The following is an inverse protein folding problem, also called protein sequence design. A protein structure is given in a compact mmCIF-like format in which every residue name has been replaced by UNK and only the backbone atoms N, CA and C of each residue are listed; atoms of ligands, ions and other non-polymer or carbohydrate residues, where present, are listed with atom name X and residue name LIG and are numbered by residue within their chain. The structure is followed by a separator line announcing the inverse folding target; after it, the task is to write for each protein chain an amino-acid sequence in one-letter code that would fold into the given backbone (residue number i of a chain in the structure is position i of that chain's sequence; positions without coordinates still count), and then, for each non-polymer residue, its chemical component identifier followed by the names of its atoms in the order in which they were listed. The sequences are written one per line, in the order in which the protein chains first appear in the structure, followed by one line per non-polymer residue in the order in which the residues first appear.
data_IF_384865852095
#
_entry.id   IF_384865852095
#
_cell.length_a   1.000
_cell.length_b   1.000
_cell.length_c   1.000
_cell.angle_alpha   90.00
_cell.angle_beta   90.00
_cell.angle_gamma   90.00
#
_symmetry.space_group_name_H-M   'P 1'
#
loop_
_entity.id
_entity.type
_entity.pdbx_description
1 polymer ?
#
# COMPACT_ATOMS: atom_id res chain seq x y z
N UNK A 1 11.27 -17.80 15.72
CA UNK A 1 12.88 -17.10 14.83
C UNK A 1 12.72 -17.65 13.51
N UNK A 2 12.82 -17.51 12.63
CA UNK A 2 12.82 -17.78 11.04
C UNK A 2 13.81 -18.58 10.59
N UNK A 3 14.13 -20.38 10.30
CA UNK A 3 15.05 -20.95 9.88
C UNK A 3 16.22 -20.23 9.00
N UNK A 4 17.63 -20.10 8.71
CA UNK A 4 18.21 -20.09 7.34
C UNK A 4 17.12 -20.71 6.26
N UNK A 5 17.60 -20.65 5.11
CA UNK A 5 17.80 -21.69 4.07
C UNK A 5 17.82 -22.87 4.20
N UNK A 6 17.63 -23.83 3.84
CA UNK A 6 18.29 -25.42 4.27
C UNK A 6 19.96 -25.03 3.11
N UNK A 7 20.92 -25.93 3.74
CA UNK A 7 21.55 -25.97 2.49
C UNK A 7 21.58 -27.31 1.64
N UNK A 8 22.67 -26.56 0.66
CA UNK A 8 22.71 -27.60 -0.63
C UNK A 8 22.30 -28.97 -0.38
N UNK A 9 23.60 -29.77 0.61
CA UNK A 9 24.04 -30.61 0.87
C UNK A 9 22.25 -31.24 1.15
N UNK A 10 21.71 -30.49 2.27
CA UNK A 10 20.59 -31.11 2.62
C UNK A 10 19.31 -31.34 1.70
N UNK A 11 19.25 -30.34 0.73
CA UNK A 11 18.09 -29.90 -0.21
C UNK A 11 18.30 -31.53 -1.33
N UNK A 12 19.74 -31.82 -1.54
CA UNK A 12 19.63 -32.64 -2.62
C UNK A 12 19.14 -33.74 -2.06
N UNK A 13 19.75 -34.36 -0.75
CA UNK A 13 19.38 -34.79 0.41
C UNK A 13 17.74 -35.64 0.19
N UNK A 14 17.21 -34.32 0.84
CA UNK A 14 15.93 -34.12 0.79
C UNK A 14 14.98 -34.65 -0.42
N UNK A 15 15.57 -34.37 -1.72
CA UNK A 15 15.23 -34.29 -3.21
C UNK A 15 14.95 -35.30 -3.29
N UNK A 16 15.86 -35.97 -3.20
CA UNK A 16 16.31 -37.56 -3.66
C UNK A 16 15.46 -38.24 -3.10
N UNK A 17 15.00 -38.05 -1.38
CA UNK A 17 13.57 -38.80 -0.73
C UNK A 17 12.62 -38.57 -1.47
N UNK A 18 12.13 -37.49 -1.76
CA UNK A 18 10.89 -36.92 -2.38
C UNK A 18 10.52 -37.47 -3.91
N UNK A 19 12.03 -37.68 -4.74
CA UNK A 19 11.94 -38.10 -5.83
C UNK A 19 11.64 -39.73 -5.63
N UNK A 20 12.13 -40.21 -4.88
CA UNK A 20 11.87 -42.16 -4.62
C UNK A 20 10.26 -42.07 -4.02
N UNK A 21 9.40 -41.45 -3.24
CA UNK A 21 8.24 -41.63 -2.52
C UNK A 21 7.39 -40.54 -3.40
N UNK A 22 7.65 -40.12 -4.40
CA UNK A 22 6.67 -39.58 -5.31
C UNK A 22 6.64 -39.47 -6.66
N UNK A 23 8.10 -40.11 -7.65
CA UNK A 23 8.52 -39.98 -8.19
C UNK A 23 7.16 -40.62 -9.68
N UNK A 24 6.63 -41.43 -9.48
CA UNK A 24 5.96 -42.11 -10.05
C UNK A 24 4.54 -41.55 -10.67
N UNK A 25 4.41 -40.50 -9.45
CA UNK A 25 3.11 -39.79 -9.61
C UNK A 25 3.47 -38.21 -9.91
N UNK A 26 4.34 -38.05 -10.34
CA UNK A 26 5.27 -36.81 -10.83
C UNK A 26 5.63 -36.94 -12.48
N UNK A 27 5.31 -38.29 -13.00
CA UNK A 27 5.50 -38.39 -14.46
C UNK A 27 4.71 -37.83 -15.66
N UNK A 28 5.11 -36.89 -16.41
CA UNK A 28 4.57 -35.75 -17.12
C UNK A 28 4.24 -36.51 -18.59
N UNK A 29 3.04 -35.96 -19.12
CA UNK A 29 2.29 -34.98 -18.98
C UNK A 29 0.87 -35.28 -17.73
N UNK A 30 1.15 -34.53 -16.48
CA UNK A 30 0.38 -34.64 -15.22
C UNK A 30 -1.08 -33.76 -15.47
N UNK A 31 -2.17 -34.16 -15.39
CA UNK A 31 -3.33 -32.86 -15.84
C UNK A 31 -3.47 -32.25 -14.60
N UNK A 32 -4.26 -31.37 -14.63
CA UNK A 32 -4.71 -30.06 -13.76
C UNK A 32 -5.00 -30.25 -12.47
N UNK A 33 -5.97 -31.21 -12.73
CA UNK A 33 -6.71 -31.73 -11.48
C UNK A 33 -5.46 -32.73 -10.37
N UNK A 34 -4.81 -33.79 -11.33
CA UNK A 34 -4.02 -34.32 -10.37
C UNK A 34 -2.91 -33.46 -9.94
N UNK A 35 -2.29 -32.32 -10.89
CA UNK A 35 -1.21 -31.62 -10.13
C UNK A 35 -2.06 -30.22 -8.66
N UNK A 36 -3.31 -30.39 -8.84
CA UNK A 36 -3.79 -29.91 -7.63
C UNK A 36 -4.08 -30.61 -6.45
N UNK A 37 -4.50 -32.23 -6.79
CA UNK A 37 -4.63 -33.11 -5.81
C UNK A 37 -3.21 -33.34 -5.16
N UNK A 38 -2.11 -33.15 -6.33
CA UNK A 38 -0.68 -33.63 -5.60
C UNK A 38 -0.27 -32.54 -4.49
N UNK A 39 -0.22 -31.30 -5.57
CA UNK A 39 0.18 -30.40 -4.34
C UNK A 39 -0.41 -29.97 -2.82
N UNK A 40 -1.56 -30.40 -2.81
CA UNK A 40 -2.38 -30.60 -1.81
C UNK A 40 -1.96 -31.35 -0.80
N UNK A 41 -1.99 -32.71 -0.87
CA UNK A 41 -1.08 -34.08 -0.40
C UNK A 41 0.34 -33.59 -0.03
N UNK A 42 0.97 -32.72 -1.11
CA UNK A 42 2.85 -32.48 -0.90
C UNK A 42 2.40 -31.45 0.57
N UNK A 43 1.69 -30.45 0.31
CA UNK A 43 1.50 -29.08 1.45
C UNK A 43 1.37 -29.95 3.15
N UNK A 44 0.21 -31.06 3.09
CA UNK A 44 0.09 -31.34 4.37
C UNK A 44 0.47 -32.55 4.66
N UNK A 45 1.79 -33.12 3.62
CA UNK A 45 2.15 -34.35 4.71
C UNK A 45 4.01 -33.13 4.93
N UNK A 46 4.30 -31.97 3.99
CA UNK A 46 4.95 -31.23 4.76
C UNK A 46 4.75 -30.88 6.78
N UNK A 47 3.57 -30.40 6.67
CA UNK A 47 3.02 -30.57 8.13
C UNK A 47 3.53 -31.57 9.14
N UNK A 48 3.91 -32.26 8.58
CA UNK A 48 4.02 -33.63 9.57
C UNK A 48 5.57 -33.59 9.67
N UNK A 49 6.19 -33.17 8.95
CA UNK A 49 7.91 -33.40 9.07
C UNK A 49 8.60 -32.41 9.63
N UNK A 50 9.81 -33.07 10.31
CA UNK A 50 10.30 -32.68 11.72
C UNK A 50 11.87 -32.00 10.73
N UNK A 51 12.71 -32.72 9.87
CA UNK A 51 13.67 -31.85 9.20
C UNK A 51 13.27 -30.69 8.49
N UNK A 52 13.82 -29.35 8.46
CA UNK A 52 13.78 -27.98 8.03
C UNK A 52 13.85 -28.75 6.29
N UNK A 53 14.99 -29.57 5.79
CA UNK A 53 15.23 -29.49 4.76
C UNK A 53 14.02 -29.98 4.02
N UNK A 54 13.17 -31.02 4.58
CA UNK A 54 12.25 -31.82 4.19
C UNK A 54 11.17 -31.23 3.89
N UNK A 55 10.69 -30.29 4.92
CA UNK A 55 9.51 -29.37 4.98
C UNK A 55 9.76 -28.75 3.67
N UNK A 56 10.85 -27.85 3.47
CA UNK A 56 11.36 -26.82 2.75
C UNK A 56 10.92 -27.30 1.03
N UNK A 57 11.55 -28.44 1.09
CA UNK A 57 11.73 -29.16 -0.67
C UNK A 57 10.24 -29.48 -0.72
N UNK A 58 9.65 -29.87 0.37
CA UNK A 58 7.85 -30.57 -0.20
C UNK A 58 7.01 -29.09 -0.54
N UNK A 59 7.34 -28.54 0.52
CA UNK A 59 6.38 -27.35 -0.26
C UNK A 59 6.93 -26.54 -1.48
N UNK A 60 7.87 -26.30 -1.75
CA UNK A 60 8.83 -25.79 -2.82
C UNK A 60 7.81 -26.52 -3.99
N UNK A 61 7.90 -27.97 -4.11
CA UNK A 61 7.16 -28.72 -4.96
C UNK A 61 5.28 -28.66 -5.10
N UNK A 62 5.12 -28.75 -3.68
CA UNK A 62 3.21 -28.23 -3.50
C UNK A 62 2.73 -27.05 -4.23
N UNK A 63 3.81 -25.28 -3.72
CA UNK A 63 4.00 -24.53 -4.76
C UNK A 63 4.02 -24.37 -5.96
N UNK A 64 5.04 -25.02 -6.77
CA UNK A 64 5.11 -25.51 -7.85
C UNK A 64 3.85 -26.17 -8.82
N UNK A 65 3.69 -27.21 -8.46
CA UNK A 65 2.31 -27.87 -8.50
C UNK A 65 0.93 -27.09 -8.78
N UNK A 66 0.52 -26.73 -7.65
CA UNK A 66 -0.11 -25.55 -7.05
C UNK A 66 -0.09 -24.43 -8.43
N UNK A 67 0.53 -23.66 -8.60
CA UNK A 67 0.99 -22.49 -9.59
C UNK A 67 0.77 -23.79 -11.04
N UNK A 68 1.09 -24.30 -11.54
CA UNK A 68 0.59 -24.94 -12.53
C UNK A 68 -0.78 -25.54 -12.77
N UNK A 69 -1.10 -25.86 -11.43
CA UNK A 69 -2.74 -26.28 -11.98
C UNK A 69 -3.93 -25.63 -11.56
N UNK A 70 -3.45 -23.76 -11.43
CA UNK A 70 -4.48 -22.51 -10.99
C UNK A 70 -4.53 -23.31 -9.28
N UNK A 71 -4.03 -23.93 -8.14
CA UNK A 71 -4.96 -24.36 -7.36
C UNK A 71 -4.23 -22.89 -5.96
N UNK A 72 -5.57 -21.73 -5.85
CA UNK A 72 -5.18 -20.87 -5.52
C UNK A 72 -4.64 -21.12 -4.01
N UNK A 73 -5.54 -21.31 -3.14
CA UNK A 73 -5.36 -21.92 -1.79
C UNK A 73 -4.11 -22.63 -1.12
N UNK A 74 -4.09 -23.42 -1.89
CA UNK A 74 -2.14 -24.61 -1.80
C UNK A 74 -1.26 -23.80 -1.72
N UNK A 75 -1.36 -22.48 -2.79
CA UNK A 75 -0.37 -22.14 -3.12
C UNK A 75 -0.38 -20.97 -2.40
N UNK A 76 -1.33 -20.29 -1.87
CA UNK A 76 -1.25 -19.15 -0.65
C UNK A 76 -0.80 -19.83 0.82
N UNK A 77 -1.34 -20.86 1.19
CA UNK A 77 -1.12 -21.42 2.27
C UNK A 77 0.34 -21.78 2.32
N UNK A 78 0.86 -22.44 0.92
CA UNK A 78 2.03 -22.96 0.79
C UNK A 78 3.43 -21.79 1.00
N UNK A 79 3.21 -20.29 0.28
CA UNK A 79 4.33 -19.58 0.70
C UNK A 79 3.89 -19.01 2.06
N UNK A 80 3.10 -18.56 2.43
CA UNK A 80 2.90 -18.39 4.07
C UNK A 80 3.67 -18.82 4.97
N UNK A 81 3.48 -20.50 4.84
CA UNK A 81 4.32 -21.80 5.51
C UNK A 81 5.75 -21.04 5.21
N UNK A 82 6.65 -21.14 4.21
CA UNK A 82 7.50 -21.19 3.73
C UNK A 82 7.95 -19.73 4.03
N UNK A 83 7.12 -18.73 4.48
CA UNK A 83 7.36 -17.19 4.77
C UNK A 83 7.81 -17.46 6.56
N UNK A 84 6.35 -18.10 7.21
CA UNK A 84 6.65 -18.43 8.59
C UNK A 84 7.91 -18.98 8.81
N UNK A 85 8.34 -20.21 8.44
CA UNK A 85 9.66 -20.96 8.45
C UNK A 85 10.95 -20.58 8.17
N UNK A 86 10.94 -19.93 6.81
CA UNK A 86 12.48 -20.00 6.59
C UNK A 86 12.66 -18.14 5.97
N UNK A 87 14.07 -17.68 6.38
CA UNK A 87 14.70 -16.71 5.86
C UNK A 87 14.06 -16.36 4.43
N UNK A 88 13.84 -15.30 3.97
CA UNK A 88 14.06 -14.93 2.78
C UNK A 88 12.70 -13.33 2.92
N UNK A 89 12.90 -12.83 1.39
CA UNK A 89 11.92 -11.87 1.81
C UNK A 89 10.54 -12.16 1.35
N UNK A 90 9.14 -12.28 2.00
CA UNK A 90 8.02 -12.93 1.80
C UNK A 90 7.16 -11.97 0.92
N UNK A 91 7.21 -10.76 1.13
CA UNK A 91 7.03 -9.84 0.00
C UNK A 91 6.93 -10.07 -1.56
N UNK A 92 8.41 -10.49 -1.94
CA UNK A 92 8.98 -11.35 -3.33
C UNK A 92 8.30 -12.63 -3.30
N UNK A 93 8.25 -13.68 -2.47
CA UNK A 93 7.50 -14.77 -2.82
C UNK A 93 6.15 -14.80 -3.01
N UNK A 94 5.31 -14.33 -2.33
CA UNK A 94 4.01 -13.82 -2.55
C UNK A 94 3.56 -13.13 -3.81
N UNK A 95 4.54 -12.05 -4.49
CA UNK A 95 4.71 -11.63 -5.53
C UNK A 95 4.67 -12.72 -6.68
N UNK A 96 5.47 -13.71 -6.55
CA UNK A 96 6.02 -14.66 -7.66
C UNK A 96 5.22 -15.40 -7.50
N UNK A 97 4.03 -15.79 -6.43
CA UNK A 97 3.24 -16.92 -6.78
C UNK A 97 1.88 -16.41 -7.30
N UNK A 98 1.57 -14.85 -7.31
CA UNK A 98 0.84 -14.15 -7.65
C UNK A 98 1.19 -14.51 -8.99
N UNK A 99 1.90 -13.83 -9.68
CA UNK A 99 1.93 -13.83 -11.05
C UNK A 99 2.17 -14.96 -11.49
N UNK A 100 2.39 -16.15 -10.90
CA UNK A 100 2.46 -17.79 -11.47
C UNK A 100 0.84 -18.17 -11.69
N UNK A 101 0.12 -17.93 -10.67
CA UNK A 101 -1.66 -17.67 -10.86
C UNK A 101 -2.41 -17.13 -11.18
N UNK A 102 -1.67 -16.21 -11.87
CA UNK A 102 -2.35 -15.05 -12.75
C UNK A 102 -2.50 -15.53 -14.13
N UNK A 103 -1.32 -16.04 -14.49
CA UNK A 103 -1.29 -16.65 -15.59
C UNK A 103 -1.87 -18.01 -16.31
N UNK A 104 -2.33 -18.88 -15.36
CA UNK A 104 -3.36 -19.91 -15.24
C UNK A 104 -4.91 -19.92 -14.97
N UNK A 105 -5.41 -18.78 -14.11
CA UNK A 105 -6.55 -18.16 -14.00
C UNK A 105 -7.47 -17.72 -15.44
N UNK A 106 -8.45 -18.78 -15.46
CA UNK A 106 -9.23 -18.56 -16.51
C UNK A 106 -10.98 -18.28 -16.02
N UNK A 107 -11.45 -18.24 -14.77
CA UNK A 107 -12.21 -17.86 -14.51
C UNK A 107 -12.46 -16.42 -13.87
N UNK A 108 -13.61 -15.59 -13.90
CA UNK A 108 -13.96 -14.52 -13.59
C UNK A 108 -13.90 -14.48 -11.89
N UNK A 109 -14.09 -15.66 -11.23
CA UNK A 109 -13.78 -15.70 -9.61
C UNK A 109 -12.25 -15.69 -9.42
N UNK A 110 -11.41 -16.48 -9.92
CA UNK A 110 -10.16 -16.98 -10.22
C UNK A 110 -9.25 -15.21 -10.24
N UNK A 111 -10.01 -14.56 -10.87
CA UNK A 111 -9.34 -12.90 -11.41
C UNK A 111 -9.31 -12.54 -10.45
N UNK A 112 -10.79 -12.21 -9.77
CA UNK A 112 -11.24 -11.11 -8.94
C UNK A 112 -10.55 -11.50 -7.34
N UNK A 113 -10.11 -13.04 -7.01
CA UNK A 113 -9.82 -13.40 -5.84
C UNK A 113 -7.89 -12.90 -6.13
N UNK A 114 -7.83 -13.36 -7.23
CA UNK A 114 -6.05 -12.76 -7.43
C UNK A 114 -5.99 -11.00 -7.24
N UNK A 115 -6.76 -10.60 -7.63
CA UNK A 115 -6.97 -9.33 -7.99
C UNK A 115 -7.04 -8.43 -6.29
N UNK A 116 -7.90 -9.08 -5.73
CA UNK A 116 -7.99 -8.88 -4.35
C UNK A 116 -6.60 -8.96 -3.43
N UNK A 117 -5.85 -10.41 -3.85
CA UNK A 117 -4.57 -10.56 -3.54
C UNK A 117 -3.62 -9.57 -3.37
N UNK A 118 -3.66 -8.84 -4.89
CA UNK A 118 -2.48 -8.38 -5.66
C UNK A 118 -2.76 -6.98 -5.03
N UNK A 119 -3.83 -6.49 -4.58
CA UNK A 119 -4.17 -5.05 -4.02
C UNK A 119 -3.69 -5.32 -2.19
N UNK A 120 -3.86 -6.53 -1.74
CA UNK A 120 -3.80 -6.86 -0.29
C UNK A 120 -1.84 -6.41 -0.28
N UNK A 121 -1.44 -7.09 -1.08
CA UNK A 121 0.13 -7.06 -1.46
C UNK A 121 0.31 -5.81 -1.65
N UNK A 122 -0.19 -5.29 -2.45
CA UNK A 122 0.33 -3.61 -2.72
C UNK A 122 0.46 -2.89 -1.85
N UNK A 123 -0.67 -2.86 -0.91
CA UNK A 123 -1.10 -1.95 0.39
C UNK A 123 -0.06 -2.32 1.31
N UNK A 124 0.24 -3.58 1.89
CA UNK A 124 1.01 -3.58 2.55
C UNK A 124 2.54 -3.61 2.13
N UNK A 125 3.03 -3.15 1.07
CA UNK A 125 4.30 -2.62 0.59
C UNK A 125 4.20 -1.05 0.82
N UNK A 126 3.18 -0.70 0.63
CA UNK A 126 2.94 1.13 0.42
C UNK A 126 3.67 0.91 2.03
N UNK A 127 2.70 0.40 3.13
CA UNK A 127 3.10 0.97 4.42
C UNK A 127 4.61 0.64 4.60
N UNK A 128 4.66 -0.04 4.30
CA UNK A 128 6.38 -0.46 4.17
C UNK A 128 7.72 0.40 3.36
N UNK A 129 7.13 1.45 2.72
CA UNK A 129 7.23 2.21 1.73
C UNK A 129 8.13 1.61 0.89
N UNK A 130 7.64 0.94 0.24
CA UNK A 130 8.67 -0.30 -0.95
C UNK A 130 7.49 -0.16 -2.00
N UNK A 131 7.27 1.18 -2.83
CA UNK A 131 6.72 1.66 -3.60
C UNK A 131 6.84 1.17 -4.94
N UNK A 132 8.57 1.10 -5.33
CA UNK A 132 8.72 0.03 -6.55
C UNK A 132 7.84 -1.27 -6.76
N UNK A 133 8.37 -2.15 -5.27
CA UNK A 133 8.00 -3.69 -5.01
C UNK A 133 6.36 -3.34 -5.02
N UNK A 134 5.51 -2.51 -4.75
CA UNK A 134 3.97 -2.36 -4.50
C UNK A 134 3.22 -2.10 -5.78
N UNK A 135 3.77 -1.23 -7.01
CA UNK A 135 3.44 -1.17 -8.38
C UNK A 135 2.78 -1.84 -9.02
N UNK A 136 3.39 -3.10 -9.24
CA UNK A 136 3.50 -4.50 -10.20
C UNK A 136 2.07 -5.54 -9.28
N UNK A 137 2.04 -5.10 -7.87
CA UNK A 137 0.64 -5.53 -7.33
C UNK A 137 -0.19 -5.23 -7.55
N UNK A 138 -0.24 -4.09 -7.58
CA UNK A 138 -1.17 -2.75 -8.05
C UNK A 138 -1.65 -3.07 -9.73
N UNK A 139 -0.38 -3.16 -10.18
CA UNK A 139 -0.94 -2.81 -11.76
C UNK A 139 -1.54 -4.46 -12.17
N UNK A 140 -1.53 -5.50 -11.72
CA UNK A 140 -1.87 -6.65 -11.79
C UNK A 140 -3.38 -7.14 -11.39
N UNK A 141 -3.98 -6.34 -10.25
CA UNK A 141 -5.02 -6.21 -9.69
C UNK A 141 -5.76 -5.75 -10.73
N UNK A 142 -5.33 -4.14 -11.73
CA UNK A 142 -5.86 -3.89 -12.45
C UNK A 142 -6.23 -4.59 -13.86
N UNK A 143 -5.21 -4.66 -13.90
CA UNK A 143 -5.48 -6.13 -15.35
C UNK A 143 -5.96 -7.12 -15.36
N UNK A 144 -6.07 -7.78 -13.95
CA UNK A 144 -7.33 -8.97 -13.45
C UNK A 144 -8.58 -8.25 -13.65
N UNK A 145 -8.74 -7.04 -13.04
CA UNK A 145 -10.33 -6.04 -12.77
C UNK A 145 -10.38 -5.85 -14.10
N UNK A 146 -9.34 -5.68 -15.38
CA UNK A 146 -10.37 -5.43 -16.59
C UNK A 146 -10.63 -6.42 -16.97
N UNK A 147 -9.87 -7.56 -17.18
CA UNK A 147 -9.97 -8.99 -17.46
C UNK A 147 -11.95 -9.71 -16.81
N UNK A 148 -11.57 -9.53 -15.47
CA UNK A 148 -12.99 -9.67 -14.83
C UNK A 148 -14.27 -8.72 -15.30
N UNK A 149 -13.67 -7.84 -16.25
CA UNK A 149 -15.00 -6.48 -16.47
C UNK A 149 -15.61 -6.21 -14.67
N UNK A 150 -15.23 -5.77 -14.06
CA UNK A 150 -15.10 -5.25 -12.54
C UNK A 150 -14.41 -3.88 -12.41
N UNK A 151 -15.57 -3.61 -12.25
CA UNK A 151 -15.64 -1.82 -12.01
C UNK A 151 -14.78 -1.33 -10.79
N UNK A 152 -15.35 -2.18 -9.62
CA UNK A 152 -15.14 -1.54 -8.78
C UNK A 152 -13.37 -1.77 -8.51
N UNK A 153 -13.47 -2.98 -8.95
CA UNK A 153 -11.60 -3.46 -8.41
C UNK A 153 -10.96 -2.49 -9.38
N UNK A 154 -11.25 -2.21 -10.87
CA UNK A 154 -10.43 -1.29 -11.50
C UNK A 154 -10.24 0.65 -11.02
N UNK A 155 -11.21 0.83 -10.07
CA UNK A 155 -11.18 2.07 -9.56
C UNK A 155 -10.31 1.87 -8.50
N UNK A 156 -10.22 0.59 -7.41
CA UNK A 156 -9.57 0.56 -6.50
C UNK A 156 -8.37 0.40 -6.86
N UNK A 157 -8.04 -0.26 -7.89
CA UNK A 157 -6.57 -0.57 -8.15
C UNK A 157 -6.03 1.09 -8.72
N UNK A 158 -6.66 1.53 -9.38
CA UNK A 158 -6.17 3.29 -9.96
C UNK A 158 -6.12 4.07 -8.60
N UNK A 159 -6.73 3.58 -7.71
CA UNK A 159 -6.55 4.37 -6.43
C UNK A 159 -5.21 4.39 -5.98
N UNK A 160 -4.93 2.70 -5.87
CA UNK A 160 -3.91 2.32 -5.36
C UNK A 160 -3.02 2.95 -6.03
N UNK A 161 -2.73 3.06 -7.79
CA UNK A 161 -1.43 3.51 -8.09
C UNK A 161 -1.77 5.03 -8.17
N UNK A 162 -2.25 5.87 -8.13
CA UNK A 162 -1.82 6.92 -7.58
C UNK A 162 -1.56 7.10 -6.16
N UNK A 163 -1.94 6.45 -5.13
CA UNK A 163 -1.26 6.36 -3.86
C UNK A 163 0.31 6.27 -4.08
N UNK A 164 0.77 5.50 -4.59
CA UNK A 164 2.08 4.75 -5.28
C UNK A 164 2.32 6.21 -5.81
N UNK A 165 2.19 6.24 -6.70
CA UNK A 165 2.47 7.85 -7.67
C UNK A 165 2.99 8.88 -6.48
N UNK A 166 2.05 9.01 -5.58
CA UNK A 166 1.79 10.38 -4.32
C UNK A 166 2.76 9.97 -3.43
N UNK A 167 2.87 9.16 -3.03
CA UNK A 167 3.96 8.70 -1.97
C UNK A 167 5.25 8.69 -1.90
N UNK A 168 5.89 7.88 -3.32
CA UNK A 168 6.80 8.09 -4.05
C UNK A 168 7.60 9.24 -4.29
N UNK A 169 6.55 10.15 -4.99
CA UNK A 169 7.26 11.91 -5.42
C UNK A 169 7.63 12.51 -4.10
N UNK A 170 6.46 12.23 -2.88
CA UNK A 170 6.77 13.06 -1.68
C UNK A 170 8.11 12.08 -0.63
N UNK A 171 8.67 11.28 -0.70
CA UNK A 171 9.84 10.14 -0.29
C UNK A 171 11.02 10.83 -1.38
N UNK A 172 10.88 10.84 -1.93
CA UNK A 172 11.84 11.20 -3.52
C UNK A 172 12.34 13.29 -3.39
N UNK A 173 11.34 13.62 -3.34
CA UNK A 173 11.05 14.98 -3.40
C UNK A 173 11.93 15.59 -1.95
N UNK A 174 11.63 14.86 -0.49
CA UNK A 174 12.23 14.88 0.40
C UNK A 174 13.39 14.45 0.58
N UNK A 175 14.04 13.58 -0.34
CA UNK A 175 15.43 13.09 -0.22
C UNK A 175 16.51 14.19 -0.57
N UNK A 176 15.90 14.54 -1.87
CA UNK A 176 16.58 15.53 -2.74
C UNK A 176 16.60 17.11 -1.75
N UNK A 177 15.34 16.97 -1.05
CA UNK A 177 15.40 18.08 -0.15
C UNK A 177 16.27 18.16 1.43
N UNK A 178 16.48 17.07 1.58
CA UNK A 178 17.39 16.75 3.01
C UNK A 178 19.01 17.13 1.95
N UNK A 179 19.17 16.49 1.26
CA UNK A 179 20.77 17.08 0.62
C UNK A 179 20.65 18.37 -0.10
N UNK A 180 20.00 19.04 -0.06
CA UNK A 180 20.06 20.55 -0.59
C UNK A 180 19.97 21.00 0.81
N UNK A 181 18.87 21.17 2.28
CA UNK A 181 19.28 21.51 3.33
C UNK A 181 20.53 21.54 4.20
N UNK A 182 21.31 20.52 4.02
CA UNK A 182 22.38 20.27 4.64
C UNK A 182 23.53 21.34 3.79
N UNK A 183 23.66 21.78 2.90
CA UNK A 183 23.91 22.59 2.46
C UNK A 183 23.77 24.15 2.17
N UNK A 184 22.51 24.43 2.31
CA UNK A 184 21.61 25.71 2.16
C UNK A 184 20.58 25.31 3.29
N UNK A 185 20.44 25.29 4.61
CA UNK A 185 19.53 25.64 5.48
C UNK A 185 17.86 26.17 5.37
N UNK A 186 18.62 26.59 4.54
CA UNK A 186 17.02 28.57 4.64
C UNK A 186 16.51 28.38 2.63
N UNK A 187 17.27 27.47 2.46
CA UNK A 187 16.64 27.11 0.55
C UNK A 187 14.75 26.80 1.00
N UNK A 188 14.35 27.52 0.14
CA UNK A 188 12.90 27.81 0.10
C UNK A 188 12.10 26.92 -0.35
N UNK A 189 12.75 26.08 -1.44
CA UNK A 189 12.00 24.96 -2.22
C UNK A 189 12.46 24.07 -1.19
N UNK A 190 13.12 23.35 -0.69
CA UNK A 190 14.15 22.31 0.34
C UNK A 190 13.19 22.05 1.00
N UNK A 191 12.48 23.71 2.23
CA UNK A 191 11.95 24.31 2.79
C UNK A 191 10.60 23.16 2.87
N UNK A 192 10.07 23.69 1.50
CA UNK A 192 9.04 23.43 0.93
C UNK A 192 8.94 21.48 1.02
N UNK A 193 9.24 20.94 0.40
CA UNK A 193 9.65 19.88 0.53
C UNK A 193 9.39 19.04 1.27
N UNK A 194 10.53 18.98 2.52
CA UNK A 194 10.84 19.15 3.21
C UNK A 194 9.52 18.89 4.71
N UNK A 195 8.85 20.25 4.30
CA UNK A 195 7.43 20.58 4.99
C UNK A 195 6.35 19.70 5.02
N UNK A 196 6.01 19.29 3.37
CA UNK A 196 5.32 18.77 3.21
C UNK A 196 5.37 17.17 3.27
N UNK A 197 6.67 16.69 3.19
CA UNK A 197 6.94 15.40 3.85
C UNK A 197 6.67 15.20 5.27
N UNK A 198 6.89 15.87 6.26
CA UNK A 198 6.87 15.81 6.99
C UNK A 198 4.96 15.93 7.67
N UNK A 199 4.43 16.35 7.27
CA UNK A 199 3.03 16.80 7.67
C UNK A 199 2.13 15.86 6.59
N UNK A 200 2.50 15.07 5.69
CA UNK A 200 1.50 14.29 5.10
C UNK A 200 1.77 13.01 4.96
N UNK A 201 2.85 12.85 5.38
CA UNK A 201 3.88 11.45 5.06
C UNK A 201 4.04 11.15 6.71
N UNK A 202 4.62 11.92 7.78
CA UNK A 202 5.00 11.25 8.60
C UNK A 202 4.01 12.11 9.44
N UNK A 203 2.87 12.39 9.15
CA UNK A 203 2.04 13.17 10.61
C UNK A 203 2.65 13.71 11.77
N UNK A 204 3.97 14.50 11.13
CA UNK A 204 5.01 15.19 11.96
C UNK A 204 4.17 17.27 11.81
N UNK A 205 3.42 17.30 12.33
CA UNK A 205 2.92 18.59 11.72
C UNK A 205 3.86 19.78 12.54
N UNK A 206 4.03 19.36 13.53
CA UNK A 206 4.72 20.09 14.32
C UNK A 206 6.11 20.76 13.71
N UNK A 207 6.76 19.94 13.19
CA UNK A 207 8.01 20.05 12.50
C UNK A 207 7.70 20.25 11.24
N UNK A 208 6.54 20.37 10.38
CA UNK A 208 6.22 20.36 9.18
C UNK A 208 6.52 21.64 9.15
N UNK A 209 5.16 22.41 9.51
CA UNK A 209 4.38 23.40 9.63
C UNK A 209 5.38 24.76 9.72
N UNK A 210 6.63 24.70 10.39
CA UNK A 210 7.37 25.84 10.43
C UNK A 210 8.57 25.55 9.21
N UNK A 211 8.06 24.93 8.92
CA UNK A 211 9.02 24.37 7.11
C UNK A 211 8.08 25.05 6.24
N UNK A 212 6.92 24.94 5.86
CA UNK A 212 5.85 25.12 4.83
C UNK A 212 5.86 26.88 5.36
N UNK A 213 5.92 27.58 5.93
CA UNK A 213 5.92 28.90 6.50
C UNK A 213 6.90 29.76 6.29
N UNK A 214 8.36 29.13 6.14
CA UNK A 214 9.07 29.55 5.54
C UNK A 214 9.98 28.70 4.38
N UNK A 215 8.66 28.27 3.21
CA UNK A 215 9.09 27.61 2.07
C UNK A 215 8.60 28.49 1.03
N UNK A 216 8.58 29.92 1.29
CA UNK A 216 8.55 31.02 0.34
C UNK A 216 6.95 30.92 -0.67
N UNK A 217 6.24 30.37 -0.50
CA UNK A 217 5.09 29.24 -1.04
C UNK A 217 4.02 30.66 -0.04
N UNK A 218 3.14 31.65 -1.15
CA UNK A 218 2.49 32.42 0.11
C UNK A 218 1.28 31.32 0.40
N UNK A 219 0.82 30.66 -0.53
CA UNK A 219 -0.71 30.07 0.17
C UNK A 219 -0.46 29.43 1.47
N UNK A 220 1.15 28.42 1.41
CA UNK A 220 1.45 27.92 2.45
C UNK A 220 1.72 28.64 3.82
N UNK A 221 2.07 29.42 3.90
CA UNK A 221 2.10 30.65 4.61
C UNK A 221 1.28 31.24 5.13
N UNK A 222 -0.14 31.90 4.37
CA UNK A 222 -1.34 31.86 4.52
C UNK A 222 -2.00 30.65 5.89
N UNK A 223 -1.72 29.49 5.02
CA UNK A 223 -2.39 28.57 5.87
C UNK A 223 -1.92 28.12 7.03
N UNK A 224 -0.26 28.18 7.02
CA UNK A 224 0.20 27.98 8.67
C UNK A 224 -0.07 29.21 9.52
N UNK A 225 -0.19 30.71 8.81
CA UNK A 225 -0.40 31.67 9.32
C UNK A 225 -1.77 31.50 10.29
N UNK A 226 -2.93 31.30 9.57
CA UNK A 226 -4.38 31.27 10.25
C UNK A 226 -4.69 29.85 11.21
N UNK A 227 -3.39 28.89 11.26
CA UNK A 227 -4.01 27.47 11.91
C UNK A 227 -3.24 27.85 13.63
N UNK A 228 -1.34 28.86 13.10
CA UNK A 228 -0.94 28.64 14.39
C UNK A 228 -1.34 29.99 14.80
N UNK A 229 -2.38 30.65 14.82
CA UNK A 229 -3.15 31.55 15.13
C UNK A 229 -4.38 31.07 16.36
N UNK A 230 -4.57 30.31 16.34
CA UNK A 230 -5.45 28.57 17.01
C UNK A 230 -6.90 29.26 17.17
N UNK A 231 -6.98 29.18 15.98
CA UNK A 231 -8.59 29.98 15.61
C UNK A 231 -10.10 28.72 16.91
N UNK A 232 -10.70 29.83 17.42
CA UNK A 232 -11.34 29.42 17.92
C UNK A 232 -13.14 29.65 18.13
N UNK A 233 -13.40 29.96 16.67
CA UNK A 233 -14.82 30.66 16.27
C UNK A 233 -15.15 29.59 14.86
N UNK A 234 -15.93 29.71 14.70
CA UNK A 234 -16.68 28.69 13.59
C UNK A 234 -16.31 29.49 12.04
N UNK A 235 -16.21 30.80 12.46
CA UNK A 235 -15.83 31.90 11.34
C UNK A 235 -14.11 31.26 11.28
N UNK A 236 -13.30 31.74 12.12
CA UNK A 236 -11.77 31.46 12.00
C UNK A 236 -11.51 29.71 11.50
N UNK A 237 -12.39 29.27 11.88
CA UNK A 237 -12.07 27.74 11.90
C UNK A 237 -12.29 27.43 10.23
N UNK A 238 -13.52 27.64 9.86
CA UNK A 238 -13.73 27.74 8.41
C UNK A 238 -12.22 28.73 7.32
N UNK A 239 -12.31 29.40 8.07
CA UNK A 239 -11.16 30.60 7.27
C UNK A 239 -9.83 29.45 7.10
N UNK A 240 -9.26 29.17 8.23
CA UNK A 240 -7.95 27.75 8.16
C UNK A 240 -8.31 26.85 7.14
N UNK A 241 -9.72 26.30 7.13
CA UNK A 241 -9.60 25.08 6.45
C UNK A 241 -9.82 25.48 4.85
N UNK A 242 -10.44 27.06 4.73
CA UNK A 242 -10.02 27.72 3.35
C UNK A 242 -8.86 27.34 2.84
N UNK A 243 -7.73 28.38 3.59
CA UNK A 243 -6.27 27.99 3.42
C UNK A 243 -5.64 27.02 2.91
N UNK A 244 -5.96 26.04 3.80
CA UNK A 244 -5.31 24.53 3.38
C UNK A 244 -6.25 24.40 2.21
N UNK A 245 -7.31 24.54 1.85
CA UNK A 245 -7.75 24.06 0.59
C UNK A 245 -7.68 24.88 -0.95
N UNK A 246 -6.99 26.27 -0.06
CA UNK A 246 -6.42 26.75 -1.17
C UNK A 246 -5.61 26.71 -1.61
N UNK A 247 -4.14 26.28 -0.62
CA UNK A 247 -3.12 25.55 -1.15
C UNK A 247 -3.17 24.52 -1.32
N UNK A 248 -4.15 23.30 -1.33
CA UNK A 248 -4.26 22.12 -2.02
C UNK A 248 -4.80 22.27 -3.43
N UNK A 249 -5.73 23.93 -3.73
CA UNK A 249 -5.91 23.73 -5.56
C UNK A 249 -5.02 24.30 -5.90
N UNK A 250 -4.02 25.04 -5.57
CA UNK A 250 -3.21 26.01 -6.21
C UNK A 250 -2.23 25.43 -7.25
N UNK A 251 -1.66 24.07 -6.72
CA UNK A 251 -0.92 22.95 -7.72
C UNK A 251 -1.06 21.42 -7.18
N UNK A 252 -0.81 20.66 -7.85
CA UNK A 252 -1.40 19.33 -7.43
C UNK A 252 -0.67 18.85 -6.56
N UNK A 253 0.70 19.24 -6.45
CA UNK A 253 1.35 18.60 -5.29
C UNK A 253 1.38 19.01 -4.22
N UNK A 254 0.48 20.16 -3.93
CA UNK A 254 -0.33 20.35 -2.74
C UNK A 254 -1.66 19.58 -3.03
N UNK A 255 -2.06 18.55 -3.41
CA UNK A 255 -3.41 18.01 -3.27
C UNK A 255 -3.29 17.72 -1.71
N UNK A 256 -2.47 16.67 -1.47
CA UNK A 256 -2.11 15.88 0.35
C UNK A 256 -3.25 17.31 1.51
N UNK A 257 -2.81 18.13 1.14
CA UNK A 257 -3.09 19.03 1.84
C UNK A 257 -4.86 19.14 1.90
N UNK A 258 -5.65 18.52 1.15
CA UNK A 258 -7.18 18.59 1.48
C UNK A 258 -7.69 18.09 2.52
N UNK A 259 -6.92 16.85 2.96
CA UNK A 259 -7.10 16.31 3.68
C UNK A 259 -6.90 16.84 5.27
N UNK A 260 -6.08 18.49 5.67
CA UNK A 260 -5.76 18.91 6.62
C UNK A 260 -7.07 20.07 6.62
N UNK A 261 -7.84 20.06 5.25
CA UNK A 261 -8.57 21.38 4.77
C UNK A 261 -9.88 20.48 5.31
N UNK A 262 -9.77 19.29 5.52
CA UNK A 262 -11.41 18.21 5.48
C UNK A 262 -11.49 18.51 6.98
N UNK A 263 -10.13 17.93 7.87
CA UNK A 263 -9.86 18.54 9.53
C UNK A 263 -10.63 19.61 10.16
N UNK A 264 -10.32 20.55 9.48
CA UNK A 264 -10.60 22.01 10.22
C UNK A 264 -12.03 22.32 9.96
N UNK A 265 -12.98 21.77 8.47
CA UNK A 265 -14.00 21.82 8.50
C UNK A 265 -15.10 21.06 9.14
N UNK A 266 -14.43 19.74 9.34
CA UNK A 266 -14.96 18.70 10.81
C UNK A 266 -14.69 19.95 12.19
N UNK A 267 -13.65 20.13 12.38
CA UNK A 267 -13.83 21.34 13.44
C UNK A 267 -14.27 22.57 14.02
N UNK A 268 -14.86 22.69 12.39
CA UNK A 268 -15.75 23.57 12.51
C UNK A 268 -17.37 23.41 12.79
N UNK A 269 -17.60 22.80 11.84
CA UNK A 269 -18.90 21.95 11.86
C UNK A 269 -20.26 22.05 12.77
N UNK A 270 -19.58 21.66 14.07
CA UNK A 270 -20.45 21.62 15.98
C UNK A 270 -20.65 23.13 15.93
N UNK A 271 -19.80 24.01 15.58
CA UNK A 271 -19.77 25.62 15.66
C UNK A 271 -20.57 26.78 14.98
N UNK A 272 -20.59 25.58 13.53
CA UNK A 272 -21.14 26.59 12.79
C UNK A 272 -22.88 26.67 12.52
N UNK A 273 -23.40 28.25 11.73
CA UNK A 273 -24.64 27.48 11.41
C UNK A 273 -25.24 28.27 10.06
N UNK A 274 -26.75 27.95 9.66
CA UNK A 274 -26.93 29.07 8.63
C UNK A 274 -26.13 29.04 7.37
N UNK A 275 -25.79 29.84 6.96
CA UNK A 275 -24.80 29.68 5.95
C UNK A 275 -22.96 29.31 5.87
N UNK A 276 -23.14 29.29 7.00
CA UNK A 276 -21.31 28.47 7.52
C UNK A 276 -21.94 27.08 6.95
N UNK A 277 -22.83 26.48 7.65
CA UNK A 277 -22.77 25.06 7.11
C UNK A 277 -22.91 24.44 5.68
N UNK A 278 -23.80 25.46 5.08
CA UNK A 278 -24.25 25.58 3.38
C UNK A 278 -22.97 25.22 3.18
N UNK A 279 -22.15 26.31 3.08
CA UNK A 279 -20.87 26.33 2.90
C UNK A 279 -19.99 24.83 3.37
N UNK A 280 -19.36 24.58 4.37
CA UNK A 280 -18.79 23.53 4.88
C UNK A 280 -19.82 22.66 3.80
N UNK A 281 -20.80 22.03 3.76
CA UNK A 281 -21.17 20.94 2.68
C UNK A 281 -21.26 21.29 1.36
N UNK A 282 -20.64 22.65 1.04
CA UNK A 282 -20.43 22.51 -0.07
C UNK A 282 -19.13 22.17 -0.75
N UNK A 283 -17.97 22.21 0.52
CA UNK A 283 -16.54 22.23 -0.27
C UNK A 283 -16.62 20.74 0.22
N UNK A 284 -17.08 19.94 1.33
CA UNK A 284 -17.14 18.68 1.24
C UNK A 284 -17.13 18.00 0.12
N UNK A 285 -18.44 18.47 -0.63
CA UNK A 285 -19.08 18.04 -1.76
C UNK A 285 -17.94 17.87 -3.33
N UNK A 286 -16.88 19.27 -2.60
CA UNK A 286 -15.77 19.89 -3.93
C UNK A 286 -14.69 18.81 -3.45
N UNK A 287 -14.40 18.63 -2.39
CA UNK A 287 -13.33 18.08 -2.41
C UNK A 287 -13.29 16.73 -2.53
N UNK A 288 -14.52 16.14 -2.22
CA UNK A 288 -14.94 14.54 -2.29
C UNK A 288 -15.12 14.44 -3.96
N UNK A 289 -15.01 15.26 -4.87
CA UNK A 289 -15.20 15.23 -6.51
C UNK A 289 -13.69 15.86 -6.53
N UNK A 290 -12.48 15.98 -6.30
CA UNK A 290 -10.64 15.71 -6.48
C UNK A 290 -10.52 14.46 -6.06
N UNK A 291 -10.20 14.03 -6.72
CA UNK A 291 -9.79 12.49 -6.96
C UNK A 291 -8.55 11.74 -5.68
N UNK A 292 -8.88 12.23 -4.18
CA UNK A 292 -8.06 11.58 -3.47
C UNK A 292 -8.44 10.34 -3.10
N UNK A 293 -7.47 9.66 -2.63
CA UNK A 293 -7.59 8.05 -2.41
C UNK A 293 -8.15 8.00 -1.00
N UNK A 294 -9.04 7.12 -0.92
CA UNK A 294 -9.50 6.67 0.40
C UNK A 294 -8.47 6.85 1.38
N UNK A 295 -7.26 6.43 1.32
CA UNK A 295 -6.43 6.72 2.42
C UNK A 295 -6.35 8.13 2.50
N UNK A 296 -6.08 9.19 1.68
CA UNK A 296 -6.14 10.60 1.96
C UNK A 296 -7.21 10.90 2.63
N UNK A 297 -8.05 10.15 2.56
CA UNK A 297 -9.25 10.98 3.21
C UNK A 297 -9.11 10.53 4.77
N UNK A 298 -9.01 9.09 4.97
CA UNK A 298 -8.83 8.44 6.29
C UNK A 298 -7.45 9.24 7.36
N UNK A 299 -6.10 9.51 6.57
CA UNK A 299 -5.65 10.70 6.89
C UNK A 299 -6.11 11.81 7.67
N UNK A 300 -7.31 12.51 7.40
CA UNK A 300 -8.25 13.17 7.68
C UNK A 300 -8.51 13.63 8.97
N UNK A 301 -8.81 11.92 8.96
CA UNK A 301 -10.25 11.65 9.92
C UNK A 301 -9.27 11.51 11.53
N UNK A 302 -7.88 10.57 11.48
CA UNK A 302 -7.01 10.51 12.18
C UNK A 302 -6.10 12.40 12.72
N UNK A 303 -6.48 13.28 11.90
CA UNK A 303 -5.82 14.49 12.30
C UNK A 303 -6.71 15.60 13.30
N UNK A 304 -8.46 15.21 12.91
CA UNK A 304 -8.97 15.48 13.83
C UNK A 304 -8.66 15.63 15.34
N UNK A 305 -8.53 14.30 15.77
CA UNK A 305 -7.84 14.13 16.98
C UNK A 305 -6.72 15.01 17.79
N UNK A 306 -6.08 15.58 16.81
CA UNK A 306 -4.69 16.17 17.11
C UNK A 306 -4.94 17.61 17.08
N UNK A 307 -6.24 17.91 16.20
CA UNK A 307 -6.29 19.40 16.11
C UNK A 307 -7.33 19.86 17.89
N UNK A 308 -8.00 18.70 18.28
CA UNK A 308 -8.76 18.76 19.41
C UNK A 308 -7.54 18.95 20.87
N UNK A 309 -6.53 18.66 20.30
CA UNK A 309 -5.65 18.84 22.10
C UNK A 309 -4.75 19.73 21.97
#
# INVERSE_FOLDING_TARGET
MRSPLPGASDLIRSNEALEKKYGERLTEPLPADEKSRLAQLLYEDALNLEAPADRFVRWQLALELALKSGHTDVAHQTVERLNEQFQGDPFARRWQALQGLAEVARTTEQRLELAQRGLVLSDELIELRRYDDARPAAELALSLGRRARSGPFQIQARDTLADIDHWKELEEANTAALTTLAVRPDDPVALMHRGRYLCLVQGDWNRGLPLLRNSGVEAAVQAVARETAAPMTAEERIATAEAWRNLAFSDSSFQGFYSRALAWYAVAQPFASGEQLALIDRRLKEIGRQNLSPRQIDAARIVVQAIDR
#
